data_IF_166322046135
#
_entry.id   IF_166322046135
#
_cell.length_a   1.000
_cell.length_b   1.000
_cell.length_c   1.000
_cell.angle_alpha   90.00
_cell.angle_beta   90.00
_cell.angle_gamma   90.00
#
_symmetry.space_group_name_H-M   'P 1'
#
loop_
_entity.id
_entity.type
_entity.pdbx_description
1 polymer ?
#
# COMPACT_ATOMS: atom_id res chain seq x y z
N UNK A 1 -11.84 9.74 1.28
CA UNK A 1 -10.83 9.88 1.47
C UNK A 1 -10.46 9.16 2.44
N UNK A 2 -10.75 8.89 3.65
CA UNK A 2 -9.96 8.35 4.69
C UNK A 2 -9.29 6.83 3.88
N UNK A 3 -10.30 6.22 3.65
CA UNK A 3 -9.76 5.01 2.49
C UNK A 3 -8.35 4.97 1.88
N UNK A 4 -8.37 6.46 1.32
CA UNK A 4 -6.49 6.51 0.36
C UNK A 4 -5.50 6.89 1.31
N UNK A 5 -6.02 7.42 2.52
CA UNK A 5 -4.57 8.11 3.16
C UNK A 5 -4.69 6.53 3.85
N UNK A 6 -5.06 5.35 4.42
CA UNK A 6 -4.91 3.89 5.02
C UNK A 6 -4.71 3.44 3.97
N UNK A 7 -4.86 3.36 2.60
CA UNK A 7 -3.99 2.89 1.58
C UNK A 7 -2.94 3.37 1.20
N UNK A 8 -2.17 4.39 1.46
CA UNK A 8 -1.11 4.73 1.60
C UNK A 8 -0.31 4.21 2.63
N UNK A 9 -0.79 4.89 4.14
CA UNK A 9 -0.35 4.15 5.42
C UNK A 9 0.00 2.59 4.78
N UNK A 10 -1.16 1.81 4.50
CA UNK A 10 -0.72 0.19 4.53
C UNK A 10 0.63 -0.12 3.64
N UNK A 11 0.50 0.69 2.39
CA UNK A 11 1.61 0.76 1.22
C UNK A 11 3.07 1.10 2.23
N UNK A 12 2.64 2.18 2.56
CA UNK A 12 4.00 2.60 2.98
C UNK A 12 4.96 1.30 3.97
N UNK A 13 4.05 0.88 4.99
CA UNK A 13 4.33 -0.41 5.63
C UNK A 13 4.67 -1.47 5.26
N UNK A 14 3.93 -1.86 3.94
CA UNK A 14 4.51 -3.58 3.40
C UNK A 14 5.73 -2.95 2.37
N UNK A 15 6.15 -1.55 2.03
CA UNK A 15 7.03 -0.99 1.45
C UNK A 15 8.33 -1.56 2.32
N UNK A 16 8.00 -0.82 3.48
CA UNK A 16 9.06 -1.44 4.49
C UNK A 16 9.41 -2.30 4.88
N UNK A 17 8.59 -3.40 5.16
CA UNK A 17 8.60 -4.88 5.24
C UNK A 17 9.39 -4.96 3.84
N UNK A 18 9.35 -5.27 2.93
CA UNK A 18 9.52 -5.52 1.06
C UNK A 18 10.93 -5.09 1.48
N UNK A 19 11.67 -3.94 1.38
CA UNK A 19 12.77 -3.13 1.46
C UNK A 19 13.68 -3.86 2.58
N UNK A 20 13.18 -4.25 4.29
CA UNK A 20 13.88 -4.92 4.77
C UNK A 20 14.26 -6.30 4.69
N UNK A 21 13.13 -6.71 4.18
CA UNK A 21 13.61 -8.19 3.63
C UNK A 21 14.48 -8.63 3.00
N UNK A 22 14.26 -7.68 1.63
CA UNK A 22 15.16 -7.89 0.43
C UNK A 22 16.33 -7.33 1.23
N UNK A 23 16.68 -6.14 2.16
CA UNK A 23 18.00 -6.20 3.12
C UNK A 23 18.84 -7.09 3.68
N UNK A 24 18.09 -8.03 4.04
CA UNK A 24 18.52 -9.42 4.99
C UNK A 24 18.74 -10.46 4.30
N UNK A 25 18.05 -10.58 3.24
CA UNK A 25 18.10 -12.01 2.22
C UNK A 25 19.07 -11.38 0.97
N UNK A 26 19.35 -10.26 0.78
CA UNK A 26 20.34 -10.05 -0.10
C UNK A 26 21.76 -10.46 -0.24
N UNK A 27 22.66 -10.82 0.87
CA UNK A 27 23.22 -11.49 0.78
C UNK A 27 23.63 -12.94 0.49
N UNK A 28 22.39 -13.96 0.85
CA UNK A 28 22.54 -15.16 0.26
C UNK A 28 21.80 -14.92 -1.06
N UNK A 29 20.95 -14.33 -1.38
CA UNK A 29 20.44 -14.08 -3.08
C UNK A 29 22.07 -14.03 -3.98
N UNK A 30 23.25 -13.23 -3.30
CA UNK A 30 23.89 -12.86 -3.86
C UNK A 30 24.91 -13.63 -4.25
N UNK A 31 24.90 -14.84 -3.11
CA UNK A 31 25.65 -16.05 -3.16
C UNK A 31 25.55 -17.24 -3.65
N UNK A 32 23.98 -17.58 -3.69
CA UNK A 32 23.25 -18.39 -4.33
C UNK A 32 23.03 -18.10 -6.02
N UNK A 33 22.76 -17.04 -6.35
CA UNK A 33 21.69 -16.77 -7.63
C UNK A 33 22.67 -15.44 -7.86
N UNK A 34 23.97 -15.06 -7.81
CA UNK A 34 24.43 -13.85 -8.02
C UNK A 34 24.04 -12.43 -8.70
N UNK A 35 24.44 -11.38 -9.13
CA UNK A 35 23.88 -10.31 -8.95
C UNK A 35 22.63 -9.77 -9.87
N UNK A 36 22.69 -10.92 -10.67
CA UNK A 36 21.62 -10.96 -11.92
C UNK A 36 20.30 -11.04 -11.21
N UNK A 37 19.85 -12.19 -9.77
CA UNK A 37 19.12 -12.44 -9.24
C UNK A 37 18.85 -11.21 -8.17
N UNK A 38 19.81 -11.01 -7.39
CA UNK A 38 19.63 -9.82 -6.92
C UNK A 38 18.91 -8.21 -7.11
N UNK A 39 19.84 -8.17 -8.68
CA UNK A 39 18.60 -6.71 -8.87
C UNK A 39 17.38 -7.57 -9.78
N UNK A 40 17.23 -8.24 -9.95
CA UNK A 40 15.40 -9.23 -10.04
C UNK A 40 15.07 -8.76 -8.75
N UNK A 41 15.42 -9.15 -8.00
CA UNK A 41 14.48 -9.51 -6.57
C UNK A 41 13.99 -8.21 -6.04
N UNK A 42 14.62 -6.55 -6.48
CA UNK A 42 13.80 -5.38 -6.48
C UNK A 42 12.40 -5.62 -6.99
N UNK A 43 12.13 -6.18 -7.96
CA UNK A 43 10.34 -6.15 -8.41
C UNK A 43 9.43 -6.60 -7.76
N UNK A 44 9.80 -6.70 -6.51
CA UNK A 44 9.30 -7.27 -5.25
C UNK A 44 8.60 -6.26 -4.59
N UNK A 45 9.43 -5.07 -4.86
CA UNK A 45 8.60 -3.96 -3.93
C UNK A 45 7.46 -3.45 -5.51
N UNK A 46 7.59 -2.85 -6.33
CA UNK A 46 6.32 -2.75 -7.26
C UNK A 46 5.43 -3.59 -7.28
N UNK A 47 5.69 -5.25 -7.70
CA UNK A 47 4.42 -5.93 -7.72
C UNK A 47 3.81 -6.08 -6.31
N UNK A 48 4.33 -5.73 -5.00
CA UNK A 48 3.87 -5.70 -3.73
C UNK A 48 2.70 -4.82 -3.67
N UNK A 49 3.33 -3.49 -4.04
CA UNK A 49 2.55 -2.22 -3.79
C UNK A 49 0.97 -2.26 -5.23
N UNK A 50 1.42 -3.21 -6.58
CA UNK A 50 0.69 -3.85 -7.49
C UNK A 50 -0.48 -4.43 -7.32
N UNK A 51 -0.08 -5.52 -6.25
CA UNK A 51 -0.91 -6.61 -5.44
C UNK A 51 -1.75 -5.72 -4.58
N UNK A 52 -1.45 -4.44 -3.88
CA UNK A 52 -1.88 -4.14 -2.82
C UNK A 52 -3.05 -3.31 -3.67
N UNK A 53 -3.00 -2.89 -5.03
CA UNK A 53 -4.63 -1.88 -5.69
C UNK A 53 -5.02 -3.38 -6.18
N UNK A 54 -4.62 -4.35 -6.52
CA UNK A 54 -5.83 -5.58 -6.76
C UNK A 54 -7.02 -6.19 -6.19
N UNK A 55 -8.33 -5.42 -6.40
CA UNK A 55 -9.63 -5.74 -6.00
C UNK A 55 -9.48 -7.70 -4.89
N UNK A 56 -10.12 -7.16 -3.45
CA UNK A 56 -10.37 -8.78 -3.01
C UNK A 56 -11.11 -9.42 -3.62
N UNK A 57 -11.32 -10.83 -4.25
CA UNK A 57 -12.26 -11.18 -4.58
C UNK A 57 -13.54 -11.26 -3.28
N UNK A 58 -14.49 -10.57 -2.85
CA UNK A 58 -15.71 -11.18 -2.01
C UNK A 58 -15.90 -12.53 -2.37
N UNK A 59 -15.15 -13.76 -1.77
CA UNK A 59 -15.49 -14.74 -1.16
C UNK A 59 -16.74 -14.79 -0.37
N UNK A 60 -18.07 -15.45 -1.59
CA UNK A 60 -19.25 -15.27 -0.95
C UNK A 60 -19.57 -16.11 -0.13
N UNK A 61 -18.25 -16.85 0.89
CA UNK A 61 -18.74 -18.01 1.18
C UNK A 61 -18.71 -18.07 2.63
N UNK A 62 -19.08 -17.22 3.16
CA UNK A 62 -19.75 -16.86 5.12
C UNK A 62 -20.75 -15.80 5.52
N UNK A 63 -21.99 -15.50 3.85
CA UNK A 63 -22.68 -14.36 4.21
C UNK A 63 -24.03 -14.87 4.60
N UNK A 64 -24.20 -16.26 4.49
CA UNK A 64 -25.55 -16.90 5.20
C UNK A 64 -25.66 -17.44 6.50
N UNK A 65 -25.34 -16.33 7.14
CA UNK A 65 -26.27 -15.94 8.72
C UNK A 65 -27.29 -15.51 8.54
N UNK A 66 -28.37 -15.13 8.25
CA UNK A 66 -29.83 -14.25 8.14
C UNK A 66 -29.26 -13.29 9.84
N UNK A 67 -29.05 -12.32 9.20
CA UNK A 67 -28.95 -10.91 10.03
C UNK A 67 -30.43 -10.13 9.57
N UNK A 68 -31.26 -10.76 10.33
CA UNK A 68 -32.64 -9.82 10.50
C UNK A 68 -32.04 -8.60 10.36
N UNK A 69 -32.87 -7.91 9.55
CA UNK A 69 -32.45 -6.39 9.06
C UNK A 69 -33.04 -5.58 10.80
N UNK A 70 -32.16 -5.45 11.65
CA UNK A 70 -32.54 -4.23 12.74
C UNK A 70 -31.75 -3.12 11.99
N UNK A 71 -32.70 -2.48 11.56
CA UNK A 71 -32.37 -0.59 10.97
C UNK A 71 -32.30 0.08 11.92
N UNK A 72 -31.31 -0.33 13.17
CA UNK A 72 -30.71 0.79 13.81
C UNK A 72 -30.09 1.84 13.09
N UNK A 73 -31.24 3.01 12.73
CA UNK A 73 -30.69 4.17 12.61
C UNK A 73 -30.07 4.95 13.64
N UNK A 74 -28.98 4.98 13.18
CA UNK A 74 -28.00 5.40 14.42
C UNK A 74 -28.69 7.46 14.15
N UNK A 75 -29.62 8.17 14.76
CA UNK A 75 -29.61 9.43 15.00
C UNK A 75 -29.37 9.93 15.22
N UNK A 76 -28.39 10.81 14.50
CA UNK A 76 -27.42 11.91 14.32
C UNK A 76 -27.37 13.11 15.18
N UNK A 77 -27.37 12.85 16.30
CA UNK A 77 -26.81 14.08 17.28
C UNK A 77 -26.22 15.12 16.71
N UNK A 78 -27.35 15.98 16.31
CA UNK A 78 -27.39 17.24 15.45
C UNK A 78 -25.92 18.27 16.89
N UNK A 79 -25.08 17.47 16.93
CA UNK A 79 -24.17 18.77 17.38
C UNK A 79 -24.00 19.62 16.62
N UNK A 80 -23.67 20.59 17.18
CA UNK A 80 -23.23 22.20 16.69
C UNK A 80 -22.63 21.82 15.92
N UNK A 81 -22.14 22.78 14.65
CA UNK A 81 -21.09 22.39 13.70
C UNK A 81 -19.89 22.69 13.72
N UNK A 82 -19.16 22.18 14.87
CA UNK A 82 -17.85 22.38 14.81
C UNK A 82 -17.14 22.66 13.85
N UNK A 83 -16.60 23.36 13.29
CA UNK A 83 -15.96 23.57 12.52
C UNK A 83 -14.60 22.50 12.27
N UNK A 84 -14.91 21.43 12.20
CA UNK A 84 -13.91 20.31 12.22
C UNK A 84 -13.24 20.41 10.49
N UNK A 85 -11.66 21.62 11.24
CA UNK A 85 -10.52 21.31 10.52
C UNK A 85 -10.60 19.71 9.43
N UNK A 86 -10.67 19.88 8.36
CA UNK A 86 -10.80 18.29 7.03
C UNK A 86 -9.39 18.11 7.34
N UNK A 87 -8.71 17.72 8.33
CA UNK A 87 -7.35 17.20 8.18
C UNK A 87 -6.50 16.22 6.76
N UNK A 88 -7.95 15.24 6.70
CA UNK A 88 -7.78 14.46 5.87
C UNK A 88 -7.75 15.47 4.19
N UNK A 89 -7.73 16.15 3.85
CA UNK A 89 -7.61 17.05 2.83
C UNK A 89 -6.42 17.61 2.79
N UNK A 90 -5.73 18.15 4.08
CA UNK A 90 -4.70 18.71 4.17
C UNK A 90 -3.90 18.19 4.13
N UNK A 91 -3.78 16.81 4.66
CA UNK A 91 -2.68 15.49 4.76
C UNK A 91 -2.62 15.73 2.83
N UNK A 92 -3.88 15.05 2.44
CA UNK A 92 -3.65 14.98 1.20
C UNK A 92 -2.87 16.27 0.51
N UNK A 93 -3.50 17.24 0.70
CA UNK A 93 -2.63 18.65 0.01
C UNK A 93 -1.02 18.37 0.08
N UNK A 94 -0.46 18.57 1.40
CA UNK A 94 0.72 17.76 2.02
C UNK A 94 0.96 16.89 1.10
N UNK A 95 0.57 15.82 0.79
CA UNK A 95 1.24 14.58 -0.16
C UNK A 95 1.46 15.17 -1.65
N UNK A 96 0.40 15.46 -2.09
CA UNK A 96 0.33 16.22 -3.59
C UNK A 96 1.37 17.18 -3.72
N UNK A 97 1.49 17.70 -2.76
CA UNK A 97 2.89 18.82 -3.15
C UNK A 97 4.30 18.69 -2.99
N UNK A 98 4.45 17.67 -1.65
CA UNK A 98 5.86 16.55 -1.78
C UNK A 98 5.99 15.83 -2.90
N UNK A 99 5.09 14.97 -3.06
CA UNK A 99 4.85 14.58 -4.39
C UNK A 99 5.56 14.94 -5.61
N UNK A 100 4.59 16.29 -5.88
CA UNK A 100 4.91 17.04 -6.90
C UNK A 100 6.51 18.03 -6.88
N UNK A 101 6.80 18.14 -5.86
CA UNK A 101 8.01 18.65 -5.41
C UNK A 101 9.22 18.03 -5.70
N UNK A 102 8.87 16.61 -5.41
CA UNK A 102 9.72 15.46 -5.53
C UNK A 102 10.35 15.12 -6.87
N UNK A 103 8.66 15.38 -7.96
CA UNK A 103 8.94 15.09 -9.20
C UNK A 103 9.40 16.17 -10.13
N UNK A 104 9.42 17.35 -9.72
CA UNK A 104 9.65 18.42 -10.27
C UNK A 104 11.22 18.34 -10.26
N UNK A 105 11.94 18.47 -9.05
CA UNK A 105 13.24 18.19 -8.90
C UNK A 105 13.91 17.16 -9.46
N UNK A 106 13.39 15.90 -9.94
CA UNK A 106 13.74 15.00 -10.71
C UNK A 106 13.89 15.32 -12.30
N UNK A 107 12.80 16.12 -12.59
CA UNK A 107 13.01 16.74 -14.16
C UNK A 107 13.99 17.71 -14.53
N UNK A 108 13.85 18.53 -13.13
CA UNK A 108 14.52 19.36 -13.12
C UNK A 108 16.06 18.96 -13.47
N UNK A 109 16.47 17.96 -12.57
CA UNK A 109 17.88 17.41 -12.74
C UNK A 109 17.97 16.63 -14.27
N UNK A 110 16.94 15.99 -14.73
CA UNK A 110 16.78 15.77 -15.94
C UNK A 110 17.43 16.34 -16.92
N UNK A 111 16.33 17.44 -16.73
CA UNK A 111 16.89 18.40 -18.09
C UNK A 111 18.26 19.74 -18.11
N UNK A 112 18.65 19.63 -16.52
CA UNK A 112 19.82 20.12 -16.42
C UNK A 112 20.71 19.28 -17.25
N UNK A 113 21.29 17.43 -16.93
CA UNK A 113 21.88 16.86 -17.72
C UNK A 113 21.43 16.88 -19.18
N UNK A 114 20.59 16.93 -19.89
CA UNK A 114 20.07 17.20 -21.07
C UNK A 114 20.95 18.34 -21.69
N UNK A 115 20.75 19.42 -21.17
CA UNK A 115 21.43 20.76 -21.56
C UNK A 115 22.51 20.55 -21.29
N UNK A 116 23.21 19.86 -20.64
CA UNK A 116 24.54 19.69 -20.79
C UNK A 116 25.06 18.53 -21.52
N UNK A 117 24.55 18.16 -21.99
CA UNK A 117 24.92 17.13 -23.62
C UNK A 117 25.11 18.15 -25.03
N UNK A 118 24.26 19.63 -24.93
CA UNK A 118 24.47 20.25 -25.64
C UNK A 118 23.84 19.34 -27.19
N UNK A 119 24.23 19.78 -28.79
CA UNK A 119 23.79 19.05 -29.78
C UNK A 119 24.63 17.32 -29.65
N UNK A 120 24.06 16.66 -30.13
CA UNK A 120 23.76 14.88 -30.63
C UNK A 120 24.12 14.95 -31.81
N UNK A 121 25.16 13.96 -32.60
CA UNK A 121 25.34 13.60 -33.64
C UNK A 121 25.52 11.91 -33.31
N UNK A 122 24.58 11.58 -34.64
CA UNK A 122 24.73 10.06 -34.92
C UNK A 122 25.93 9.68 -35.45
N UNK A 123 26.56 8.00 -34.82
CA UNK A 123 27.73 7.40 -34.66
C UNK A 123 27.49 6.37 -35.77
N UNK A 124 27.97 5.79 -36.40
CA UNK A 124 28.13 4.78 -37.18
C UNK A 124 27.88 3.18 -36.93
N UNK A 125 28.11 3.48 -34.97
CA UNK A 125 28.49 2.17 -33.91
C UNK A 125 26.90 2.25 -33.23
N UNK A 126 25.86 3.18 -34.28
CA UNK A 126 24.51 3.20 -33.42
C UNK A 126 24.48 3.80 -31.99
N UNK A 127 25.52 4.57 -31.66
CA UNK A 127 25.05 5.56 -30.53
C UNK A 127 25.62 7.28 -31.02
N UNK A 128 25.19 8.05 -29.75
CA UNK A 128 25.00 9.17 -30.64
C UNK A 128 26.40 10.11 -29.88
N UNK A 129 27.00 10.90 -30.02
CA UNK A 129 27.99 11.92 -29.70
C UNK A 129 27.32 13.17 -29.10
N UNK A 130 27.91 13.26 -27.51
CA UNK A 130 26.95 14.77 -27.77
C UNK A 130 28.46 15.84 -27.56
N UNK A 131 27.74 16.84 -27.50
CA UNK A 131 29.21 18.02 -27.36
C UNK A 131 29.56 18.55 -26.19
N UNK A 132 29.08 18.27 -24.92
CA UNK A 132 29.24 18.57 -23.91
C UNK A 132 28.92 17.08 -23.26
N UNK A 133 29.63 17.16 -21.77
CA UNK A 133 29.91 16.00 -21.37
C UNK A 133 29.58 15.99 -19.61
N UNK A 134 28.03 16.04 -19.51
CA UNK A 134 27.21 15.79 -18.30
C UNK A 134 27.73 15.30 -17.52
N UNK A 135 28.59 14.24 -17.80
CA UNK A 135 28.85 12.64 -17.06
C UNK A 135 28.80 11.54 -18.03
N UNK A 136 28.97 11.34 -18.87
CA UNK A 136 28.98 10.36 -19.75
C UNK A 136 29.89 9.42 -20.55
N UNK A 137 29.95 8.10 -20.74
CA UNK A 137 28.52 7.62 -21.04
C UNK A 137 27.37 7.02 -20.69
N UNK A 138 26.30 7.56 -21.16
CA UNK A 138 25.16 6.78 -20.63
C UNK A 138 24.35 6.82 -21.30
N UNK A 139 23.13 5.64 -20.86
CA UNK A 139 21.79 5.08 -21.51
C UNK A 139 20.52 6.33 -21.05
N UNK A 140 20.14 7.33 -21.72
CA UNK A 140 19.40 8.84 -22.12
C UNK A 140 18.02 8.50 -22.54
N UNK A 141 16.92 8.81 -22.12
CA UNK A 141 15.47 8.43 -22.60
C UNK A 141 14.77 7.29 -21.62
N UNK A 142 13.42 7.34 -21.70
CA UNK A 142 12.81 6.10 -20.94
C UNK A 142 11.82 5.76 -22.17
N UNK A 143 11.19 6.52 -22.96
CA UNK A 143 10.38 5.96 -24.31
C UNK A 143 11.29 5.36 -25.49
N UNK A 144 12.42 6.09 -25.96
CA UNK A 144 13.82 5.95 -26.85
C UNK A 144 14.73 6.05 -26.39
N UNK A 145 15.52 4.74 -25.77
CA UNK A 145 16.60 5.05 -24.90
C UNK A 145 17.67 5.24 -25.98
N UNK A 146 18.93 6.02 -26.05
CA UNK A 146 19.89 6.15 -26.67
C UNK A 146 20.85 6.66 -26.09
N UNK A 147 21.93 5.55 -26.52
CA UNK A 147 22.78 5.35 -25.50
C UNK A 147 23.90 6.82 -26.56
N UNK A 148 24.77 7.27 -25.45
CA UNK A 148 25.06 8.83 -25.66
C UNK A 148 26.54 8.68 -25.31
N UNK A 149 27.67 9.12 -25.74
CA UNK A 149 28.86 9.34 -25.20
C UNK A 149 29.55 10.48 -25.19
N UNK A 150 30.50 10.79 -24.62
CA UNK A 150 31.32 12.47 -24.56
C UNK A 150 31.71 12.40 -26.04
N UNK A 151 32.19 14.03 -25.89
CA UNK A 151 32.90 14.48 -27.33
C UNK A 151 34.21 14.04 -27.30
N UNK A 152 34.90 13.41 -26.40
CA UNK A 152 36.35 12.89 -26.53
C UNK A 152 36.66 11.67 -26.14
N UNK A 153 35.17 11.07 -26.21
CA UNK A 153 35.27 9.50 -26.08
C UNK A 153 36.22 8.41 -27.10
N UNK A 154 36.33 9.05 -28.33
CA UNK A 154 37.19 8.29 -29.07
C UNK A 154 38.43 8.69 -28.83
N UNK A 155 39.28 9.72 -27.65
CA UNK A 155 40.81 10.22 -27.98
C UNK A 155 40.87 9.21 -26.17
N UNK A 156 39.74 9.12 -25.12
CA UNK A 156 39.98 8.77 -24.20
C UNK A 156 40.58 7.17 -24.07
N UNK A 157 39.61 6.57 -24.90
CA UNK A 157 39.21 5.50 -24.86
C UNK A 157 40.07 4.42 -26.27
N UNK A 158 40.43 3.35 -26.27
CA UNK A 158 41.09 2.44 -26.99
C UNK A 158 39.70 1.87 -27.60
N UNK A 159 39.98 1.42 -28.94
CA UNK A 159 38.73 0.95 -29.84
C UNK A 159 38.12 -0.43 -28.67
N UNK A 160 38.73 -1.62 -27.83
CA UNK A 160 38.72 -2.33 -27.69
C UNK A 160 37.67 -1.69 -26.38
N UNK A 161 38.74 -1.00 -25.98
CA UNK A 161 37.62 -0.20 -24.24
C UNK A 161 36.38 0.43 -24.61
N UNK A 162 36.22 0.70 -25.66
CA UNK A 162 34.88 1.35 -26.21
C UNK A 162 34.06 0.16 -26.65
N UNK A 163 34.33 -0.78 -27.09
CA UNK A 163 33.94 -1.50 -27.32
C UNK A 163 33.00 -2.11 -26.30
N UNK A 164 34.01 -2.48 -25.50
CA UNK A 164 33.24 -2.98 -24.01
C UNK A 164 32.18 -1.59 -23.06
N UNK A 165 32.38 -0.78 -23.11
CA UNK A 165 31.89 0.49 -22.58
C UNK A 165 30.00 0.42 -23.26
N UNK A 166 30.65 0.39 -24.74
CA UNK A 166 29.27 0.09 -25.79
C UNK A 166 27.96 -1.32 -25.62
N UNK A 167 28.83 -2.21 -24.91
CA UNK A 167 28.02 -3.44 -24.72
C UNK A 167 27.86 -3.04 -23.39
N UNK A 168 28.42 -2.79 -22.24
CA UNK A 168 27.71 -2.26 -20.82
C UNK A 168 26.51 -1.35 -21.39
N UNK A 169 26.47 -0.12 -21.91
CA UNK A 169 24.88 0.68 -22.17
C UNK A 169 24.51 -0.34 -22.83
N UNK A 170 24.68 -0.79 -23.79
CA UNK A 170 23.62 -1.85 -24.27
C UNK A 170 23.21 -2.95 -23.63
N UNK A 171 23.74 -3.33 -22.71
CA UNK A 171 23.41 -4.18 -21.30
C UNK A 171 22.35 -3.86 -20.97
N UNK A 172 22.07 -2.39 -20.35
CA UNK A 172 20.98 -1.71 -19.65
C UNK A 172 19.89 -0.95 -20.77
N UNK A 173 19.99 -1.07 -22.14
CA UNK A 173 18.66 -0.67 -22.94
C UNK A 173 18.40 -2.51 -22.94
N UNK A 174 18.84 -3.29 -23.25
CA UNK A 174 18.43 -5.11 -23.31
C UNK A 174 17.73 -5.26 -22.25
N UNK A 175 18.22 -5.12 -21.05
CA UNK A 175 17.13 -5.32 -19.87
C UNK A 175 16.06 -4.36 -19.34
N UNK A 176 16.09 -3.35 -19.70
CA UNK A 176 14.96 -2.25 -20.13
C UNK A 176 15.21 -1.55 -18.41
N UNK A 177 16.37 -1.55 -17.96
CA UNK A 177 17.03 -0.70 -17.20
C UNK A 177 16.30 0.96 -16.76
N UNK A 178 16.09 1.60 -17.93
CA UNK A 178 15.41 2.60 -18.46
C UNK A 178 14.24 2.56 -17.33
N UNK A 179 13.43 1.50 -17.83
CA UNK A 179 12.15 1.04 -17.25
C UNK A 179 11.76 1.24 -15.60
N UNK A 180 12.96 0.11 -15.14
CA UNK A 180 12.92 0.20 -14.02
C UNK A 180 13.51 1.30 -13.30
N UNK A 181 14.37 2.14 -13.84
CA UNK A 181 14.40 3.20 -13.48
C UNK A 181 13.49 4.77 -13.33
N UNK A 182 12.47 4.28 -14.39
CA UNK A 182 11.00 4.79 -14.31
C UNK A 182 10.34 4.79 -13.04
N UNK A 183 10.06 3.33 -12.78
CA UNK A 183 9.31 2.43 -11.44
C UNK A 183 9.98 3.01 -10.27
N UNK A 184 10.92 3.12 -10.53
CA UNK A 184 11.84 3.71 -9.20
C UNK A 184 11.73 5.37 -8.65
N UNK A 185 11.45 5.94 -9.77
CA UNK A 185 11.60 7.29 -10.05
C UNK A 185 9.85 8.14 -9.20
N UNK A 186 8.78 6.90 -10.21
CA UNK A 186 7.25 6.86 -9.79
C UNK A 186 7.31 6.35 -8.23
N UNK A 187 7.90 5.59 -7.71
CA UNK A 187 7.65 5.09 -6.41
C UNK A 187 7.98 5.99 -5.57
N UNK A 188 9.77 6.61 -6.04
CA UNK A 188 10.08 7.59 -5.15
C UNK A 188 9.42 9.02 -5.00
N UNK A 189 8.41 9.49 -6.37
CA UNK A 189 7.55 10.50 -5.88
C UNK A 189 6.23 10.27 -5.21
N UNK A 190 5.33 9.13 -5.51
CA UNK A 190 4.83 8.57 -4.75
C UNK A 190 5.03 8.91 -2.83
N UNK A 191 6.02 8.02 -2.39
CA UNK A 191 6.44 7.62 -1.23
C UNK A 191 7.29 8.62 -0.87
N UNK A 192 7.25 10.05 -1.22
CA UNK A 192 8.53 10.93 -0.97
C UNK A 192 9.55 10.75 0.72
N UNK A 193 8.17 11.09 1.22
CA UNK A 193 8.02 10.95 2.41
C UNK A 193 8.96 9.57 3.51
N UNK A 194 8.71 8.52 2.47
CA UNK A 194 9.32 7.03 2.79
C UNK A 194 10.71 7.21 3.73
N UNK A 195 10.90 6.94 4.67
CA UNK A 195 12.55 6.73 5.21
C UNK A 195 13.71 6.04 4.93
N UNK A 196 12.72 4.69 4.43
CA UNK A 196 14.09 3.56 3.96
C UNK A 196 14.09 3.68 2.14
N UNK A 197 12.70 4.43 1.73
CA UNK A 197 13.16 4.39 -0.25
C UNK A 197 14.52 5.43 -0.54
N UNK A 198 15.30 6.18 -0.21
CA UNK A 198 16.21 6.77 -0.55
C UNK A 198 17.40 5.79 -0.26
N UNK A 199 17.57 5.25 0.64
CA UNK A 199 18.40 4.16 0.66
C UNK A 199 18.15 2.99 -0.08
N UNK A 200 16.96 2.49 -0.40
CA UNK A 200 16.53 1.25 -1.42
C UNK A 200 16.93 1.59 -2.46
N UNK A 201 16.23 2.74 -3.17
CA UNK A 201 16.76 3.43 -3.84
C UNK A 201 18.70 3.28 -4.27
N UNK A 202 19.55 3.99 -3.94
CA UNK A 202 20.86 3.50 -3.95
C UNK A 202 20.89 2.26 -3.49
N UNK A 203 20.90 1.55 -3.27
CA UNK A 203 21.30 0.19 -3.04
C UNK A 203 20.72 -0.80 -4.36
N UNK A 204 19.17 -0.67 -4.84
CA UNK A 204 18.53 -0.87 -6.09
C UNK A 204 19.89 -0.04 -7.77
N UNK A 205 19.98 0.38 -7.58
CA UNK A 205 21.09 1.38 -8.59
C UNK A 205 22.35 0.93 -8.55
N UNK A 206 22.66 -0.15 -7.49
CA UNK A 206 23.96 -0.62 -6.99
C UNK A 206 23.97 -1.26 -7.77
N UNK A 207 23.04 -2.44 -7.30
CA UNK A 207 22.78 -3.83 -7.65
C UNK A 207 22.09 -4.01 -9.20
N UNK A 208 21.81 -2.64 -9.92
CA UNK A 208 21.53 -2.52 -11.28
C UNK A 208 23.23 -2.79 -11.87
N UNK A 209 23.56 -1.83 -11.23
CA UNK A 209 25.36 -1.84 -11.88
C UNK A 209 25.97 -3.62 -11.49
N UNK A 210 26.12 -3.81 -10.93
CA UNK A 210 26.63 -5.48 -10.77
C UNK A 210 26.16 -6.05 -11.36
N UNK A 211 24.80 -6.20 -11.78
CA UNK A 211 24.34 -7.19 -12.53
C UNK A 211 24.58 -6.77 -13.87
N UNK A 212 24.73 -5.61 -14.78
CA UNK A 212 25.01 -5.27 -16.02
C UNK A 212 26.48 -5.45 -15.93
N UNK A 213 27.44 -4.99 -15.26
CA UNK A 213 28.53 -5.89 -15.42
C UNK A 213 28.66 -7.40 -15.27
N UNK A 214 28.23 -8.21 -14.65
CA UNK A 214 28.43 -9.86 -14.95
C UNK A 214 27.64 -9.82 -16.05
N UNK A 215 26.55 -9.37 -16.59
CA UNK A 215 26.19 -9.27 -18.03
C UNK A 215 27.06 -9.01 -19.52
N UNK A 216 27.53 -8.00 -18.85
CA UNK A 216 28.88 -7.55 -20.04
C UNK A 216 30.03 -8.35 -20.02
N UNK A 217 30.44 -8.72 -19.00
CA UNK A 217 31.72 -9.63 -18.95
C UNK A 217 31.70 -10.97 -19.58
N UNK A 218 30.18 -11.40 -19.32
CA UNK A 218 29.85 -12.95 -19.00
C UNK A 218 30.05 -13.57 -20.63
N UNK A 219 29.93 -13.16 -22.01
CA UNK A 219 30.45 -13.53 -23.24
C UNK A 219 32.24 -13.90 -23.31
N UNK A 220 32.72 -12.98 -22.66
CA UNK A 220 34.32 -12.58 -22.83
C UNK A 220 34.78 -12.71 -21.66
N UNK A 221 35.16 -13.73 -20.40
CA UNK A 221 35.84 -13.63 -19.48
C UNK A 221 37.24 -13.31 -19.11
N UNK A 222 38.06 -13.45 -20.05
CA UNK A 222 39.00 -12.85 -20.18
C UNK A 222 39.64 -11.92 -20.16
N UNK A 223 38.90 -10.56 -21.02
CA UNK A 223 38.72 -9.61 -21.01
C UNK A 223 38.14 -8.59 -19.33
N UNK A 224 37.85 -9.27 -18.17
CA UNK A 224 37.67 -8.81 -17.00
C UNK A 224 38.77 -7.70 -16.70
N UNK A 225 40.04 -8.26 -17.06
CA UNK A 225 40.99 -7.14 -16.43
C UNK A 225 41.15 -5.90 -17.07
N UNK A 226 40.72 -5.71 -18.24
CA UNK A 226 40.49 -4.80 -18.79
C UNK A 226 39.44 -4.10 -19.00
N UNK A 227 38.11 -4.69 -18.37
CA UNK A 227 37.50 -3.93 -18.09
C UNK A 227 37.31 -3.20 -16.82
N UNK A 228 37.73 -4.01 -15.96
CA UNK A 228 38.12 -3.44 -14.53
C UNK A 228 38.38 -2.39 -14.68
N UNK A 229 40.41 -2.22 -15.64
CA UNK A 229 40.64 -1.06 -16.10
C UNK A 229 39.91 0.44 -16.42
N UNK A 230 39.03 -0.17 -17.52
CA UNK A 230 38.11 0.42 -18.46
C UNK A 230 36.87 1.23 -17.13
N UNK A 231 36.76 0.78 -16.61
CA UNK A 231 35.86 1.54 -15.03
C UNK A 231 36.44 2.11 -14.24
N UNK A 232 37.81 2.08 -14.14
CA UNK A 232 38.51 2.81 -12.96
C UNK A 232 39.09 4.14 -13.94
N UNK A 233 39.47 3.69 -15.22
CA UNK A 233 40.01 4.96 -15.83
C UNK A 233 38.65 5.67 -16.69
N UNK A 234 37.24 5.58 -16.58
CA UNK A 234 36.09 6.30 -17.17
C UNK A 234 35.53 6.92 -15.54
N UNK A 235 35.81 6.32 -14.60
CA UNK A 235 35.52 7.41 -12.66
C UNK A 235 36.42 8.40 -13.11
N UNK A 236 37.82 8.46 -13.19
CA UNK A 236 39.14 9.42 -13.30
C UNK A 236 38.97 10.22 -14.05
N UNK A 237 38.14 10.65 -14.94
CA UNK A 237 38.14 11.12 -16.07
C UNK A 237 37.28 12.16 -16.01
N UNK A 238 35.73 12.12 -15.61
CA UNK A 238 34.94 12.94 -14.58
C UNK A 238 34.18 13.20 -13.50
N UNK A 239 33.65 14.00 -13.07
CA UNK A 239 33.10 14.54 -11.86
C UNK A 239 31.77 14.36 -11.99
N UNK A 240 31.22 13.49 -10.76
CA UNK A 240 29.67 12.50 -10.53
C UNK A 240 28.23 13.43 -11.29
N UNK A 241 27.64 12.59 -12.09
CA UNK A 241 26.60 12.93 -12.87
C UNK A 241 25.33 12.37 -11.92
N UNK A 242 24.20 13.19 -12.24
CA UNK A 242 22.86 13.18 -10.99
C UNK A 242 22.57 11.70 -11.43
N UNK A 243 21.70 11.46 -10.68
CA UNK A 243 21.26 9.88 -10.46
C UNK A 243 20.67 8.81 -11.65
N UNK A 244 20.07 9.43 -12.48
CA UNK A 244 19.32 8.88 -13.47
C UNK A 244 19.86 7.71 -14.59
N UNK A 245 21.56 7.95 -14.28
CA UNK A 245 22.29 7.38 -15.59
C UNK A 245 23.23 7.23 -14.47
N UNK A 246 23.64 5.66 -14.11
CA UNK A 246 24.82 5.87 -13.37
C UNK A 246 25.52 4.70 -13.66
N UNK A 247 26.75 5.01 -14.33
CA UNK A 247 28.21 4.48 -14.49
C UNK A 247 28.86 4.90 -13.64
N UNK A 248 28.96 5.87 -12.70
CA UNK A 248 30.03 6.62 -12.22
C UNK A 248 29.88 7.27 -10.96
N UNK A 249 29.27 6.22 -9.74
CA UNK A 249 29.49 6.27 -8.57
C UNK A 249 30.60 5.60 -7.46
N UNK A 250 31.16 6.69 -6.99
CA UNK A 250 32.10 5.85 -6.27
C UNK A 250 32.38 5.06 -5.64
N UNK A 251 30.93 4.88 -4.77
CA UNK A 251 30.82 3.90 -3.39
C UNK A 251 30.97 2.54 -4.36
N UNK A 252 30.23 2.89 -5.60
CA UNK A 252 30.00 1.48 -6.08
C UNK A 252 31.11 0.83 -6.84
N UNK A 253 32.41 1.63 -6.81
CA UNK A 253 33.08 1.13 -8.09
C UNK A 253 34.37 0.02 -7.42
N UNK A 254 34.26 0.22 -5.79
CA UNK A 254 35.04 -1.17 -5.60
C UNK A 254 34.52 -1.98 -5.25
N UNK A 255 32.89 -2.10 -4.84
CA UNK A 255 32.21 -3.45 -5.02
C UNK A 255 32.33 -4.01 -6.47
N UNK A 256 32.05 -3.14 -7.36
CA UNK A 256 32.24 -3.89 -8.92
C UNK A 256 33.47 -4.26 -9.28
N UNK A 257 34.48 -3.86 -9.12
CA UNK A 257 35.73 -4.22 -8.88
C UNK A 257 35.89 -5.50 -8.61
N UNK A 258 35.60 -5.83 -6.95
CA UNK A 258 35.61 -6.88 -6.42
C UNK A 258 34.92 -7.70 -6.99
N UNK A 259 33.98 -7.48 -7.24
CA UNK A 259 32.61 -8.36 -7.94
C UNK A 259 33.23 -9.50 -9.19
N UNK A 260 33.83 -8.49 -10.00
CA UNK A 260 35.17 -8.97 -11.09
C UNK A 260 36.16 -9.66 -10.99
N UNK A 261 36.51 -9.69 -9.79
CA UNK A 261 37.66 -10.27 -9.25
C UNK A 261 36.78 -11.70 -8.85
N UNK A 262 36.19 -11.62 -8.32
CA UNK A 262 35.70 -13.37 -7.83
C UNK A 262 35.32 -14.05 -8.73
N UNK A 263 36.37 -15.39 -8.65
CA UNK A 263 35.79 -16.58 -9.73
C UNK A 263 34.75 -16.61 -9.72
N UNK A 264 34.06 -17.79 -10.90
CA UNK A 264 32.88 -18.03 -10.86
C UNK A 264 33.32 -19.14 -9.91
N UNK A 265 32.31 -18.95 -8.53
CA UNK A 265 31.27 -19.75 -7.76
C UNK A 265 30.44 -20.36 -8.47
N UNK A 266 30.00 -21.47 -8.21
CA UNK A 266 28.99 -22.27 -9.07
C UNK A 266 27.57 -21.76 -8.70
N UNK A 267 27.18 -20.95 -9.40
CA UNK A 267 26.04 -20.01 -8.84
C UNK A 267 25.02 -21.21 -9.24
N UNK A 268 23.72 -21.18 -8.22
CA UNK A 268 22.54 -21.89 -8.86
C UNK A 268 22.00 -21.93 -10.43
N UNK A 269 21.41 -23.26 -11.13
CA UNK A 269 21.22 -22.76 -12.14
C UNK A 269 19.70 -21.33 -12.27
N UNK A 270 20.84 -20.75 -13.23
CA UNK A 270 19.48 -19.18 -13.64
C UNK A 270 18.14 -19.71 -13.67
N UNK A 271 17.26 -20.56 -13.64
CA UNK A 271 16.32 -20.91 -13.24
C UNK A 271 15.93 -21.06 -12.31
N UNK A 272 16.14 -21.57 -11.19
CA UNK A 272 16.47 -21.76 -9.40
C UNK A 272 16.43 -20.74 -8.88
N UNK A 273 17.32 -20.10 -9.07
CA UNK A 273 17.27 -17.66 -8.65
C UNK A 273 16.03 -17.63 -9.38
N UNK A 274 15.38 -17.45 -10.54
CA UNK A 274 14.57 -17.37 -10.97
C UNK A 274 13.35 -17.82 -10.17
N UNK A 275 13.10 -18.98 -10.11
CA UNK A 275 11.98 -19.57 -9.22
C UNK A 275 11.88 -18.96 -7.62
N UNK A 276 12.84 -18.57 -7.44
CA UNK A 276 13.54 -18.36 -5.69
C UNK A 276 12.28 -16.98 -5.81
N UNK A 277 12.78 -15.78 -6.45
CA UNK A 277 12.48 -14.44 -6.33
C UNK A 277 10.67 -14.65 -7.11
N UNK A 278 10.37 -15.49 -8.24
CA UNK A 278 8.60 -15.30 -8.14
C UNK A 278 8.22 -16.08 -7.50
N UNK A 279 9.02 -16.89 -6.25
CA UNK A 279 8.30 -17.29 -5.16
C UNK A 279 7.94 -16.27 -4.02
N UNK A 280 9.20 -15.43 -3.65
CA UNK A 280 9.16 -14.80 -2.96
C UNK A 280 7.36 -13.51 -3.13
N UNK A 281 8.35 -13.16 -4.53
CA UNK A 281 6.81 -12.18 -4.82
C UNK A 281 5.60 -12.43 -4.77
N UNK A 282 5.30 -13.58 -5.20
CA UNK A 282 4.14 -14.15 -4.47
C UNK A 282 3.63 -14.57 -3.32
N UNK A 283 4.45 -15.06 -2.65
CA UNK A 283 4.36 -15.40 -1.28
C UNK A 283 3.82 -13.92 -0.41
N UNK A 284 4.45 -12.81 -0.55
CA UNK A 284 4.48 -11.54 -0.26
C UNK A 284 3.09 -10.63 -0.80
N UNK A 285 3.35 -10.89 -1.99
CA UNK A 285 1.89 -10.16 -2.47
C UNK A 285 1.05 -10.73 -1.84
N UNK A 286 0.70 -12.39 -1.95
CA UNK A 286 -0.45 -13.01 -1.45
C UNK A 286 -0.84 -12.69 0.02
N UNK A 287 0.81 -12.87 0.82
CA UNK A 287 0.07 -12.22 2.41
C UNK A 287 -0.16 -10.63 2.49
N UNK A 288 0.42 -9.73 1.60
CA UNK A 288 -0.11 -8.42 1.45
C UNK A 288 -1.36 -7.85 1.19
N UNK A 289 -2.29 -8.72 0.25
CA UNK A 289 -3.25 -9.35 -0.28
C UNK A 289 -4.71 -9.67 0.76
N UNK A 290 -4.03 -10.56 1.29
CA UNK A 290 -5.21 -11.08 2.20
C UNK A 290 -4.95 -10.28 3.37
N UNK A 291 -3.68 -9.24 3.96
CA UNK A 291 -3.98 -8.29 4.79
C UNK A 291 -4.88 -7.46 4.51
N UNK A 292 -5.62 -7.36 4.08
CA UNK A 292 -6.21 -6.04 3.33
C UNK A 292 -7.97 -6.46 3.60
N UNK A 293 -8.10 -7.94 3.75
CA UNK A 293 -9.35 -8.73 4.32
C UNK A 293 -9.04 -8.86 5.84
N UNK A 294 -10.20 -7.58 6.49
CA UNK A 294 -10.09 -7.77 8.24
C UNK A 294 -10.04 -9.20 8.63
N UNK A 295 -10.01 -10.46 7.87
CA UNK A 295 -10.61 -12.09 7.86
C UNK A 295 -9.13 -12.67 8.49
N UNK A 296 -7.94 -12.12 8.87
CA UNK A 296 -6.57 -12.44 9.75
C UNK A 296 -6.18 -12.21 10.78
N UNK A 297 -7.72 -13.13 11.42
CA UNK A 297 -7.27 -12.66 12.93
C UNK A 297 -6.80 -14.52 13.27
N UNK A 298 -6.30 -14.90 12.95
CA UNK A 298 -5.04 -16.09 13.42
C UNK A 298 -4.49 -15.46 14.41
N UNK A 299 -5.07 -15.93 15.53
CA UNK A 299 -4.43 -16.26 16.56
C UNK A 299 -6.34 -16.03 17.40
N UNK A 300 -5.69 -16.80 18.65
CA UNK A 300 -6.80 -15.83 20.13
C UNK A 300 -6.37 -15.04 20.67
N UNK A 301 -6.75 -13.82 19.69
CA UNK A 301 -7.30 -12.44 20.55
C UNK A 301 -8.33 -12.95 21.50
N UNK A 302 -8.25 -12.64 22.63
CA UNK A 302 -9.11 -12.60 23.64
C UNK A 302 -9.83 -11.02 23.27
N UNK A 303 -10.78 -11.22 22.16
CA UNK A 303 -11.10 -10.32 21.77
C UNK A 303 -12.29 -9.77 23.31
N UNK A 304 -11.27 -8.67 23.66
CA UNK A 304 -12.06 -7.95 24.92
C UNK A 304 -13.66 -7.57 23.90
N UNK A 305 -14.62 -8.39 24.16
CA UNK A 305 -15.96 -7.79 23.62
C UNK A 305 -16.46 -6.60 23.84
N UNK A 306 -16.36 -5.49 24.07
CA UNK A 306 -16.83 -4.43 24.26
C UNK A 306 -18.45 -4.55 23.59
N UNK A 307 -19.12 -5.07 24.39
CA UNK A 307 -20.54 -5.71 23.66
C UNK A 307 -21.64 -4.49 24.50
N UNK A 308 -22.61 -3.43 23.53
CA UNK A 308 -23.48 -2.93 24.16
C UNK A 308 -24.81 -4.10 24.90
N UNK A 309 -25.41 -3.30 25.25
CA UNK A 309 -26.82 -4.01 25.95
C UNK A 309 -27.57 -4.18 25.06
N UNK A 310 -28.56 -5.77 24.97
CA UNK A 310 -29.49 -6.25 24.17
C UNK A 310 -30.24 -6.74 24.91
N UNK A 311 -31.52 -6.61 24.35
CA UNK A 311 -32.98 -7.15 24.68
C UNK A 311 -32.60 -8.58 24.27
N UNK A 312 -33.44 -9.66 25.11
CA UNK A 312 -33.23 -11.01 24.97
C UNK A 312 -34.48 -11.56 24.91
N UNK A 313 -35.65 -11.33 25.21
CA UNK A 313 -36.79 -11.40 25.44
C UNK A 313 -37.73 -9.88 25.59
N UNK A 314 -38.02 -10.25 24.32
CA UNK A 314 -38.97 -8.70 24.20
C UNK A 314 -41.02 -8.92 23.54
N UNK A 315 -41.50 -9.55 24.60
CA UNK A 315 -43.00 -9.32 24.20
C UNK A 315 -43.49 -8.07 23.86
N UNK A 316 -44.39 -8.18 22.72
CA UNK A 316 -44.88 -6.61 22.30
C UNK A 316 -45.84 -6.41 23.26
N UNK A 317 -45.87 -5.10 23.80
CA UNK A 317 -46.87 -4.77 24.63
C UNK A 317 -48.45 -4.37 24.04
N UNK A 318 -49.24 -4.67 25.22
CA UNK A 318 -50.81 -4.54 24.80
C UNK A 318 -51.05 -2.92 24.40
N UNK A 319 -52.16 -3.27 23.25
CA UNK A 319 -52.99 -1.94 22.75
C UNK A 319 -53.79 -1.50 23.92
N UNK A 320 -53.64 -0.30 24.20
CA UNK A 320 -54.88 0.30 24.70
C UNK A 320 -55.60 0.16 24.30
N UNK A 321 -57.26 -0.11 24.93
CA UNK A 321 -58.68 -0.06 24.59
C UNK A 321 -59.28 0.95 24.01
N UNK A 322 -58.71 2.16 24.90
CA UNK A 322 -59.18 3.43 23.99
C UNK A 322 -58.45 3.77 23.05
N UNK A 323 -57.38 3.31 22.92
CA UNK A 323 -56.41 3.55 21.95
C UNK A 323 -56.90 3.02 20.43
N UNK A 324 -57.11 1.93 20.84
CA UNK A 324 -57.71 0.63 19.45
C UNK A 324 -59.18 1.27 19.19
N UNK A 325 -60.23 1.70 19.70
CA UNK A 325 -61.70 2.02 19.51
C UNK A 325 -61.46 3.52 18.89
N UNK A 326 -60.02 4.45 18.81
CA UNK A 326 -59.92 5.53 17.79
C UNK A 326 -59.22 5.55 17.12
N UNK A 327 -58.95 4.22 17.12
CA UNK A 327 -57.40 3.94 15.77
C UNK A 327 -56.21 4.72 15.78
N UNK A 328 -56.00 4.94 17.08
CA UNK A 328 -54.88 6.08 17.28
C UNK A 328 -53.61 4.91 17.16
N UNK A 329 -52.87 5.75 16.40
CA UNK A 329 -50.95 5.04 16.03
C UNK A 329 -50.26 5.81 16.68
N UNK A 330 -49.47 5.43 16.89
CA UNK A 330 -48.18 6.40 17.35
C UNK A 330 -46.42 5.47 17.61
N UNK A 331 -45.84 6.14 18.10
CA UNK A 331 -44.27 6.02 18.35
C UNK A 331 -44.11 5.93 19.58
N UNK A 332 -43.62 5.47 20.87
CA UNK A 332 -43.00 5.68 21.97
C UNK A 332 -41.66 5.58 22.39
N UNK A 333 -40.43 6.44 21.94
CA UNK A 333 -39.18 6.03 22.63
C UNK A 333 -38.97 6.17 23.85
N UNK A 334 -38.65 5.05 24.00
CA UNK A 334 -37.91 4.55 25.68
C UNK A 334 -36.42 4.47 25.82
N UNK A 335 -35.79 5.29 27.16
CA UNK A 335 -34.45 5.16 27.47
C UNK A 335 -35.09 4.13 29.02
N UNK A 336 -34.09 3.01 28.55
CA UNK A 336 -33.87 1.90 29.94
C UNK A 336 -32.81 2.07 29.95
N UNK A 337 -32.67 2.33 31.49
CA UNK A 337 -30.69 2.26 32.03
C UNK A 337 -31.05 0.27 32.77
N UNK A 338 -29.82 0.03 32.52
CA UNK A 338 -29.71 -1.47 32.68
C UNK A 338 -28.32 -1.34 33.69
N UNK A 339 -28.17 -2.05 34.55
CA UNK A 339 -27.34 -2.17 35.62
C UNK A 339 -26.34 -3.50 35.19
N UNK A 340 -25.22 -3.52 35.95
CA UNK A 340 -24.13 -4.56 35.69
C UNK A 340 -25.25 -6.00 35.35
N UNK A 341 -25.79 -6.56 36.33
CA UNK A 341 -26.89 -7.62 36.27
C UNK A 341 -28.10 -7.53 35.52
N UNK A 342 -27.89 -7.12 34.28
CA UNK A 342 -28.92 -6.80 33.33
C UNK A 342 -30.63 -6.83 34.20
N UNK A 343 -30.66 -6.20 34.93
CA UNK A 343 -31.61 -5.73 35.80
C UNK A 343 -32.22 -4.33 35.36
N UNK A 344 -33.03 -3.75 35.00
CA UNK A 344 -33.90 -2.59 34.32
C UNK A 344 -33.57 -1.49 35.92
N UNK A 345 -33.32 -0.71 35.76
CA UNK A 345 -32.90 0.51 36.74
C UNK A 345 -34.07 1.53 36.64
N UNK A 346 -34.05 1.97 35.46
CA UNK A 346 -34.76 3.46 34.98
C UNK A 346 -35.34 2.87 33.83
N UNK A 347 -36.98 3.48 33.75
CA UNK A 347 -37.11 3.82 32.52
C UNK A 347 -38.07 5.16 32.10
N UNK A 348 -37.97 5.37 31.51
CA UNK A 348 -38.20 6.92 30.73
C UNK A 348 -38.82 6.94 29.22
N UNK A 349 -39.61 7.64 28.91
CA UNK A 349 -40.14 8.63 27.74
C UNK A 349 -39.06 9.46 27.34
N UNK A 350 -38.67 9.19 26.10
CA UNK A 350 -37.69 10.30 25.87
C UNK A 350 -38.72 11.19 24.59
N UNK A 351 -39.41 10.51 24.04
CA UNK A 351 -40.30 10.90 23.41
C UNK A 351 -41.48 10.06 22.86
N UNK A 352 -42.74 10.50 22.29
CA UNK A 352 -43.84 9.81 22.20
C UNK A 352 -44.98 11.08 21.20
N UNK A 353 -45.46 10.04 20.22
CA UNK A 353 -46.20 10.94 18.94
C UNK A 353 -47.33 11.32 19.30
N UNK A 354 -47.91 10.71 20.44
CA UNK A 354 -49.21 10.97 21.21
C UNK A 354 -48.90 10.66 22.82
N UNK A 355 -48.19 11.86 23.48
CA UNK A 355 -47.79 11.70 24.84
C UNK A 355 -49.01 11.31 25.82
N UNK A 356 -48.59 10.44 26.40
CA UNK A 356 -49.85 9.93 27.68
C UNK A 356 -50.73 8.11 27.01
N UNK A 357 -50.70 8.50 25.67
CA UNK A 357 -51.70 7.32 25.61
C UNK A 357 -51.02 6.02 25.43
N UNK A 358 -49.51 5.67 24.94
CA UNK A 358 -48.90 4.74 25.09
C UNK A 358 -47.92 4.30 25.81
N UNK A 359 -47.70 5.50 26.26
CA UNK A 359 -46.49 5.92 27.57
C UNK A 359 -46.67 4.26 28.53
N UNK A 360 -47.59 4.57 29.55
CA UNK A 360 -48.05 3.67 30.36
C UNK A 360 -47.44 2.33 30.07
N UNK A 361 -47.82 1.78 29.13
CA UNK A 361 -48.31 0.23 28.14
C UNK A 361 -46.81 0.31 28.00
N UNK A 362 -45.80 0.81 27.74
CA UNK A 362 -44.88 1.08 26.83
C UNK A 362 -43.78 0.83 28.20
N UNK A 363 -44.16 1.44 28.96
CA UNK A 363 -42.85 1.03 30.59
C UNK A 363 -43.07 0.41 31.05
N UNK A 364 -44.33 -0.33 31.05
CA UNK A 364 -44.95 -1.64 32.13
C UNK A 364 -44.20 -2.75 31.00
N UNK A 365 -44.27 -2.68 29.91
CA UNK A 365 -43.73 -3.33 28.64
C UNK A 365 -41.64 -4.08 29.13
N UNK A 366 -41.55 -2.85 28.60
CA UNK A 366 -40.11 -2.36 28.70
C UNK A 366 -39.70 -3.08 30.48
N UNK A 367 -40.32 -2.81 31.50
CA UNK A 367 -40.07 -3.46 32.75
C UNK A 367 -39.86 -4.72 32.90
N UNK A 368 -40.86 -5.51 32.23
CA UNK A 368 -41.16 -6.97 31.96
C UNK A 368 -40.37 -7.58 30.90
N UNK A 369 -38.88 -7.16 30.11
CA UNK A 369 -38.35 -7.28 29.29
C UNK A 369 -36.87 -8.08 29.60
N UNK A 370 -36.31 -8.67 29.29
CA UNK A 370 -35.02 -9.39 29.85
C UNK A 370 -33.68 -8.87 29.22
N UNK A 371 -32.84 -8.43 29.62
CA UNK A 371 -31.97 -7.54 29.08
C UNK A 371 -30.44 -7.98 29.49
N UNK A 372 -29.48 -7.94 28.87
CA UNK A 372 -27.95 -8.57 28.70
C UNK A 372 -27.21 -7.08 28.61
N UNK A 373 -26.70 -7.73 30.21
CA UNK A 373 -25.92 -5.94 30.13
C UNK A 373 -24.66 -5.65 29.21
N UNK A 374 -24.35 -4.39 29.08
CA UNK A 374 -23.50 -4.01 28.21
C UNK A 374 -21.55 -4.92 28.54
N UNK A 375 -20.49 -4.96 28.28
CA UNK A 375 -19.26 -5.59 28.62
C UNK A 375 -18.26 -4.19 27.83
N UNK A 376 -17.81 -4.21 29.12
CA UNK A 376 -16.68 -3.17 28.80
C UNK A 376 -15.27 -3.89 29.16
N UNK A 377 -14.36 -4.11 28.15
CA UNK A 377 -13.35 -5.32 28.79
C UNK A 377 -13.98 -6.53 29.18
N UNK A 378 -14.97 -7.40 28.99
CA UNK A 378 -15.01 -8.21 29.16
C UNK A 378 -15.68 -8.53 30.98
N UNK A 379 -15.80 -7.16 31.23
CA UNK A 379 -16.63 -6.92 32.28
C UNK A 379 -17.94 -6.82 32.32
N UNK A 380 -19.07 -7.18 32.85
CA UNK A 380 -20.62 -6.45 32.45
C UNK A 380 -20.77 -4.89 33.47
N UNK A 381 -20.95 -4.36 32.77
CA UNK A 381 -21.26 -2.80 33.15
C UNK A 381 -22.41 -2.53 33.23
N UNK A 382 -22.99 -1.46 33.81
CA UNK A 382 -24.28 -0.68 33.68
C UNK A 382 -24.77 -0.02 32.26
N UNK A 383 -25.50 0.58 31.93
CA UNK A 383 -25.39 1.51 30.69
C UNK A 383 -27.38 1.57 30.24
N UNK A 384 -27.40 2.17 29.23
CA UNK A 384 -28.34 2.71 28.90
C UNK A 384 -28.71 2.33 27.56
N UNK A 385 -30.03 1.86 27.01
CA UNK A 385 -30.41 1.71 25.41
C UNK A 385 -31.68 2.33 25.26
N UNK A 386 -31.96 3.08 23.92
CA UNK A 386 -33.11 3.36 23.81
C UNK A 386 -33.76 2.31 22.60
N UNK A 387 -34.56 2.36 23.09
CA UNK A 387 -35.42 1.52 22.07
C UNK A 387 -36.92 2.03 21.91
N UNK A 388 -37.61 2.51 20.39
CA UNK A 388 -38.47 2.48 19.68
C UNK A 388 -39.48 1.58 19.57
N UNK A 389 -40.98 1.85 20.60
CA UNK A 389 -41.91 1.14 20.30
C UNK A 389 -43.07 1.70 19.22
N UNK A 390 -43.77 1.24 18.07
CA UNK A 390 -44.22 1.23 17.31
C UNK A 390 -45.80 0.68 17.48
N UNK A 391 -46.82 1.66 17.83
CA UNK A 391 -48.47 0.95 17.87
C UNK A 391 -48.80 1.38 16.60
N UNK A 392 -49.27 0.35 15.69
CA UNK A 392 -49.81 0.25 14.35
C UNK A 392 -50.84 -0.64 14.43
N UNK A 393 -52.46 -0.47 13.66
CA UNK A 393 -53.03 -1.45 13.00
C UNK A 393 -52.81 -2.07 12.15
N UNK A 394 -52.67 -3.56 12.20
CA UNK A 394 -52.56 -4.57 11.28
C UNK A 394 -54.07 -5.11 10.40
N UNK A 395 -54.29 -4.00 9.28
CA UNK A 395 -55.64 -4.75 8.33
C UNK A 395 -56.22 -6.31 8.75
N UNK A 396 -54.77 -6.88 9.24
CA UNK A 396 -55.30 -8.43 9.73
C UNK A 396 -56.18 -8.64 10.87
N UNK A 397 -56.84 -7.43 11.44
CA UNK A 397 -57.27 -8.07 13.14
C UNK A 397 -58.91 -7.48 12.42
N UNK A 398 -59.23 -6.70 11.68
CA UNK A 398 -60.77 -6.89 11.15
C UNK A 398 -61.50 -8.05 10.73
N UNK A 399 -60.82 -9.34 10.78
CA UNK A 399 -61.45 -10.11 9.76
C UNK A 399 -61.80 -11.43 11.10
N UNK A 400 -61.44 -10.99 12.11
CA UNK A 400 -61.95 -11.84 13.44
C UNK A 400 -63.22 -12.18 14.33
N UNK A 401 -63.64 -10.57 14.08
CA UNK A 401 -64.49 -9.99 15.37
C UNK A 401 -66.70 -10.42 14.86
N UNK A 402 -65.83 -10.76 13.26
CA UNK A 402 -68.30 -11.12 12.24
C UNK A 402 -68.15 -12.87 12.57
N UNK A 403 -67.67 -13.42 13.50
CA UNK A 403 -68.06 -14.98 14.02
C UNK A 403 -68.15 -15.57 15.15
N UNK A 404 -69.19 -14.61 15.68
CA UNK A 404 -69.82 -15.56 16.97
C UNK A 404 -70.87 -14.79 17.81
#
# INVERSE_FOLDING_TARGET
MNELLDGLWQASLWLAVGVILLATVRPLLLRLGGAGVVYRSWWLLPLLLAALLLPLPQVALLQHVPTLPLKVVPEAVEGLPTASLQWPWVLLLVWTLGAGLCLLRHLRAQRRFERGMGGLRARADGSWQASGDPGLPALVGLWRPRIVVGPDFDQQFTAQEQRLILQHERSHRRNGDHWANGVLLLMRAVFWFHPLLPWAARRFLRDQELACDARTIAPQPALRGLYASTLLKAQLVHPVAPAVCHWRSQPVLKERIAMLQQSKRKALPWVSGQVLVVGLCLGMGAVAWASQSGAMAIGPAVAVMDREIRVDKMPPPSYPKSAFEQSETGVVVLRVDVDAQGAVSEVRVVSATNPGVFDAVSIAAARSWTYRPALKNGKPVAGAVRIPITFAMDESDEVTETAR
#
